data_IF_466397038775
#
_entry.id   IF_466397038775
#
_cell.length_a   1.000
_cell.length_b   1.000
_cell.length_c   1.000
_cell.angle_alpha   90.00
_cell.angle_beta   90.00
_cell.angle_gamma   90.00
#
_symmetry.space_group_name_H-M   'P 1'
#
loop_
_entity.id
_entity.type
_entity.pdbx_description
1 polymer ?
#
# COMPACT_ATOMS: atom_id res chain seq x y z
N UNK A 1 19.88 7.54 5.20
CA UNK A 1 18.56 6.60 5.19
C UNK A 1 17.94 7.41 3.72
N UNK A 2 17.66 6.57 2.84
CA UNK A 2 17.14 6.68 1.60
C UNK A 2 16.20 6.72 1.14
N UNK A 3 15.35 8.01 1.02
CA UNK A 3 13.73 8.63 0.32
C UNK A 3 13.20 8.01 -0.46
N UNK A 4 12.07 8.23 -0.48
CA UNK A 4 11.07 7.27 -1.95
C UNK A 4 11.72 7.67 -2.88
N UNK A 5 11.56 6.96 -3.95
CA UNK A 5 11.37 7.52 -5.84
C UNK A 5 10.24 6.95 -5.94
N UNK A 6 10.07 8.38 -6.63
CA UNK A 6 8.52 8.31 -7.30
C UNK A 6 8.87 8.18 -8.79
N UNK A 7 7.65 6.97 -9.20
CA UNK A 7 7.30 7.37 -10.89
C UNK A 7 5.86 6.90 -10.98
N UNK A 8 5.27 7.92 -12.03
CA UNK A 8 4.29 8.53 -12.59
C UNK A 8 3.95 7.27 -14.38
N UNK A 9 2.36 6.89 -14.50
CA UNK A 9 2.27 6.24 -15.35
C UNK A 9 0.77 6.66 -15.23
N UNK A 10 0.40 6.27 -16.48
CA UNK A 10 -1.23 6.60 -16.80
C UNK A 10 -1.84 5.52 -18.16
N UNK A 11 -3.10 5.16 -17.63
CA UNK A 11 -3.84 4.39 -18.60
C UNK A 11 -5.20 5.11 -19.43
N UNK A 12 -4.73 5.46 -20.57
CA UNK A 12 -5.80 6.30 -21.24
C UNK A 12 -6.36 5.66 -22.24
N UNK A 13 -7.44 5.69 -22.74
CA UNK A 13 -8.49 5.20 -23.74
C UNK A 13 -7.86 5.24 -24.99
N UNK A 14 -7.55 4.09 -25.86
CA UNK A 14 -7.32 4.45 -26.87
C UNK A 14 -8.11 5.06 -28.27
N UNK A 15 -7.59 5.47 -29.01
CA UNK A 15 -8.53 6.21 -29.72
C UNK A 15 -9.04 4.89 -30.52
N UNK A 16 -10.81 5.30 -30.72
CA UNK A 16 -11.41 4.27 -31.40
C UNK A 16 -12.01 2.90 -30.48
N UNK A 17 -11.23 2.65 -29.50
CA UNK A 17 -11.98 2.17 -28.00
C UNK A 17 -12.95 2.79 -27.22
N UNK A 18 -13.94 1.81 -26.93
CA UNK A 18 -15.20 2.95 -26.18
C UNK A 18 -14.87 2.87 -24.42
N UNK A 19 -13.71 1.66 -24.14
CA UNK A 19 -14.18 1.21 -22.72
C UNK A 19 -12.52 0.79 -22.06
N UNK A 20 -11.54 0.99 -21.49
CA UNK A 20 -10.80 0.08 -20.90
C UNK A 20 -11.25 -1.07 -20.40
N UNK A 21 -10.64 -2.16 -20.45
CA UNK A 21 -10.69 -4.01 -20.13
C UNK A 21 -10.16 -4.14 -19.40
N UNK A 22 -10.54 -5.31 -18.54
CA UNK A 22 -10.23 -5.80 -17.44
C UNK A 22 -8.41 -6.48 -17.82
N UNK A 23 -7.89 -6.83 -19.32
CA UNK A 23 -7.18 -6.86 -19.59
C UNK A 23 -5.89 -5.66 -19.64
N UNK A 24 -6.30 -4.50 -20.23
CA UNK A 24 -5.43 -3.36 -20.35
C UNK A 24 -5.30 -2.81 -19.02
N UNK A 25 -5.91 -2.43 -18.08
CA UNK A 25 -5.62 -2.81 -16.51
C UNK A 25 -5.10 -3.54 -15.80
N UNK A 26 -4.83 -4.55 -16.23
CA UNK A 26 -3.69 -5.64 -15.28
C UNK A 26 -2.65 -5.01 -16.47
N UNK A 27 -2.29 -4.93 -17.32
CA UNK A 27 -0.77 -4.92 -18.35
C UNK A 27 -0.27 -2.88 -17.30
N UNK A 28 -1.10 -2.61 -17.06
CA UNK A 28 -1.28 -0.75 -17.02
C UNK A 28 -0.41 -1.33 -15.19
N UNK A 29 -1.06 -2.19 -14.40
CA UNK A 29 -0.76 -2.67 -12.82
C UNK A 29 0.71 -3.12 -13.27
N UNK A 30 0.65 -4.29 -13.88
CA UNK A 30 2.00 -4.70 -13.81
C UNK A 30 3.05 -4.31 -14.49
N UNK A 31 2.70 -2.35 -15.57
CA UNK A 31 3.78 -1.70 -15.83
C UNK A 31 4.10 -0.91 -14.42
N UNK A 32 2.90 -0.51 -13.43
CA UNK A 32 2.94 0.72 -12.98
C UNK A 32 3.98 -0.60 -11.18
N UNK A 33 3.71 -1.65 -10.80
CA UNK A 33 4.52 -2.00 -10.32
C UNK A 33 5.71 -2.87 -10.48
N UNK A 34 6.07 -2.72 -11.88
CA UNK A 34 7.70 -2.99 -13.10
C UNK A 34 8.30 -1.52 -12.00
N UNK A 35 7.96 -0.58 -12.75
CA UNK A 35 8.14 1.11 -12.15
C UNK A 35 8.37 1.46 -10.59
N UNK A 36 7.59 0.36 -9.89
CA UNK A 36 7.70 0.46 -8.10
C UNK A 36 8.63 -0.31 -7.67
N UNK A 37 9.55 -1.21 -8.62
CA UNK A 37 10.55 -2.01 -8.40
C UNK A 37 10.19 -3.35 -7.98
N UNK A 38 9.07 -4.13 -8.56
CA UNK A 38 8.20 -5.30 -8.03
C UNK A 38 8.87 -6.51 -8.61
N UNK A 39 10.07 -5.88 -9.69
CA UNK A 39 10.24 -6.51 -11.00
C UNK A 39 9.68 -6.83 -12.28
N UNK A 40 9.69 -6.88 -13.01
CA UNK A 40 9.62 -6.61 -14.64
C UNK A 40 7.67 -7.96 -14.93
N UNK A 41 7.68 -8.36 -13.95
CA UNK A 41 6.90 -9.37 -13.81
C UNK A 41 6.03 -10.29 -13.00
N UNK A 42 4.80 -10.57 -12.88
CA UNK A 42 4.58 -11.12 -11.49
C UNK A 42 5.33 -12.98 -11.37
N UNK A 43 5.27 -13.73 -9.97
CA UNK A 43 5.85 -14.32 -9.96
C UNK A 43 5.15 -15.25 -10.48
N UNK A 44 3.26 -15.44 -10.31
CA UNK A 44 2.10 -16.35 -11.18
C UNK A 44 1.42 -15.47 -11.23
N UNK A 45 0.62 -15.62 -12.54
CA UNK A 45 -0.60 -14.75 -13.29
C UNK A 45 -2.03 -15.89 -14.00
N UNK A 46 -2.76 -16.12 -13.40
CA UNK A 46 -3.51 -16.89 -13.40
C UNK A 46 -5.01 -16.30 -13.84
N UNK A 47 -6.24 -16.54 -14.24
CA UNK A 47 -7.72 -16.38 -14.01
C UNK A 47 -8.15 -17.51 -13.53
N UNK A 48 -9.19 -16.48 -12.90
CA UNK A 48 -10.38 -17.39 -12.18
C UNK A 48 -11.73 -17.31 -12.47
N UNK A 49 -12.67 -18.27 -12.67
CA UNK A 49 -13.78 -17.55 -13.43
C UNK A 49 -13.87 -16.37 -14.58
N UNK A 50 -14.16 -14.98 -13.93
CA UNK A 50 -14.10 -14.00 -13.94
C UNK A 50 -12.80 -12.79 -14.04
N UNK A 51 -12.13 -13.32 -12.46
CA UNK A 51 -11.29 -12.54 -12.53
C UNK A 51 -9.90 -12.70 -12.94
N UNK A 52 -8.84 -11.63 -12.77
CA UNK A 52 -7.60 -11.72 -13.19
C UNK A 52 -6.97 -12.08 -11.29
N UNK A 53 -5.95 -12.65 -11.25
CA UNK A 53 -5.26 -12.51 -10.60
C UNK A 53 -3.36 -12.38 -11.10
N UNK A 54 -2.81 -11.69 -10.08
CA UNK A 54 -1.53 -11.02 -10.39
C UNK A 54 -0.80 -11.48 -8.76
N UNK A 55 0.21 -12.54 -8.97
CA UNK A 55 1.14 -12.35 -7.65
C UNK A 55 2.72 -12.07 -7.98
N UNK A 56 2.72 -11.86 -6.66
CA UNK A 56 4.06 -10.91 -6.47
C UNK A 56 4.59 -11.23 -5.21
N UNK A 57 5.84 -11.88 -5.82
CA UNK A 57 6.81 -12.75 -4.29
C UNK A 57 7.64 -10.99 -3.83
N UNK A 58 7.49 -11.17 -2.75
CA UNK A 58 8.19 -10.37 -1.40
C UNK A 58 9.32 -11.06 -1.12
N UNK A 59 10.43 -10.87 -1.47
CA UNK A 59 11.86 -11.25 -0.23
C UNK A 59 12.50 -10.51 0.41
N UNK A 60 12.54 -10.35 1.72
CA UNK A 60 12.87 -9.79 2.54
C UNK A 60 14.20 -9.92 3.68
N UNK A 61 14.44 -11.63 3.65
CA UNK A 61 15.27 -12.24 4.11
C UNK A 61 15.36 -14.17 3.54
N UNK A 62 15.96 -14.34 2.85
CA UNK A 62 15.87 -15.44 2.29
C UNK A 62 16.85 -16.28 3.19
N UNK A 63 17.12 -15.93 4.67
CA UNK A 63 17.31 -17.18 5.44
C UNK A 63 15.87 -17.56 7.04
N UNK A 64 14.90 -16.71 6.75
CA UNK A 64 14.16 -17.00 7.61
C UNK A 64 12.51 -17.43 6.70
N UNK A 65 11.87 -18.90 7.33
CA UNK A 65 11.06 -19.55 7.17
C UNK A 65 9.89 -18.61 6.64
N UNK A 66 9.43 -17.48 7.11
CA UNK A 66 8.81 -15.90 6.70
C UNK A 66 9.54 -15.16 6.27
N UNK A 67 10.41 -14.92 5.85
CA UNK A 67 11.36 -13.87 5.62
C UNK A 67 10.39 -13.63 3.91
N UNK A 68 10.18 -14.37 2.99
CA UNK A 68 9.20 -14.51 1.96
C UNK A 68 7.67 -14.05 2.05
N UNK A 69 6.85 -13.29 1.70
CA UNK A 69 5.74 -12.87 1.04
C UNK A 69 5.12 -12.63 -0.21
N UNK A 70 3.76 -13.19 -0.47
CA UNK A 70 3.23 -13.11 -1.72
C UNK A 70 1.80 -12.46 -1.62
N UNK A 71 2.24 -11.35 -2.45
CA UNK A 71 0.91 -10.26 -2.57
C UNK A 71 0.12 -10.58 -3.54
N UNK A 72 -1.05 -11.08 -3.59
CA UNK A 72 -2.11 -11.29 -4.74
C UNK A 72 -3.20 -9.39 -4.84
N UNK A 73 -2.77 -9.70 -5.88
CA UNK A 73 -3.63 -8.42 -6.65
C UNK A 73 -4.81 -9.66 -7.51
N UNK A 74 -6.05 -9.03 -7.41
CA UNK A 74 -7.13 -9.10 -7.59
C UNK A 74 -7.93 -8.73 -8.51
N UNK A 75 -8.39 -8.54 -9.87
CA UNK A 75 -8.66 -7.48 -10.92
C UNK A 75 -9.97 -8.44 -11.37
N UNK A 76 -11.31 -7.51 -11.39
CA UNK A 76 -12.77 -8.34 -11.50
C UNK A 76 -13.21 -8.18 -12.94
N UNK A 77 -13.80 -8.03 -13.60
CA UNK A 77 -14.33 -7.79 -15.01
C UNK A 77 -15.02 -6.46 -15.19
N UNK A 78 -15.29 -6.33 -14.02
CA UNK A 78 -15.72 -4.45 -14.23
C UNK A 78 -14.65 -3.80 -13.04
N UNK A 79 -13.86 -4.20 -13.43
CA UNK A 79 -12.22 -3.42 -13.21
C UNK A 79 -11.88 -2.91 -11.66
N UNK A 80 -12.57 -3.71 -10.67
CA UNK A 80 -12.29 -3.61 -9.35
C UNK A 80 -11.57 -4.27 -9.31
N UNK A 81 -10.82 -3.69 -8.27
CA UNK A 81 -9.19 -3.51 -7.54
C UNK A 81 -8.93 -4.58 -6.37
N UNK A 82 -8.79 -5.42 -5.42
CA UNK A 82 -8.43 -5.95 -4.15
C UNK A 82 -7.53 -6.64 -4.09
N UNK A 83 -6.48 -6.69 -3.02
CA UNK A 83 -5.21 -7.41 -2.48
C UNK A 83 -5.48 -8.01 -1.18
N UNK A 84 -4.28 -9.33 -1.27
CA UNK A 84 -4.28 -9.90 -0.11
C UNK A 84 -2.93 -10.18 -0.08
N UNK A 85 -2.03 -10.65 1.24
CA UNK A 85 -1.34 -11.14 1.54
C UNK A 85 -1.46 -13.05 2.05
N UNK A 86 -0.44 -13.67 1.72
CA UNK A 86 0.09 -15.15 2.09
C UNK A 86 1.29 -15.19 2.43
N UNK A 87 1.35 -16.00 3.25
CA UNK A 87 2.95 -16.43 4.24
C UNK A 87 3.29 -17.36 2.81
N UNK A 88 2.87 -18.02 2.57
CA UNK A 88 2.93 -18.95 0.93
C UNK A 88 2.28 -19.10 -0.18
N UNK A 89 2.71 -19.41 -1.29
CA UNK A 89 2.10 -19.54 -2.67
C UNK A 89 2.46 -21.06 -3.21
N UNK A 90 1.46 -21.59 -3.65
CA UNK A 90 1.57 -22.74 -5.16
C UNK A 90 1.23 -22.17 -6.11
N UNK A 91 2.00 -22.02 -7.29
CA UNK A 91 2.14 -21.24 -8.32
C UNK A 91 1.58 -22.37 -9.14
N UNK A 92 1.74 -23.66 -8.96
CA UNK A 92 1.44 -24.55 -10.03
C UNK A 92 -0.27 -24.87 -9.84
N UNK A 93 -0.46 -25.07 -8.34
CA UNK A 93 -1.81 -24.98 -7.63
C UNK A 93 -2.76 -23.84 -8.01
N UNK A 94 -1.88 -22.39 -7.70
CA UNK A 94 -2.85 -20.86 -7.74
C UNK A 94 -3.32 -20.94 -6.37
N UNK A 95 -2.71 -21.20 -4.99
CA UNK A 95 -3.30 -21.43 -3.71
C UNK A 95 -2.12 -20.67 -3.15
N UNK A 96 -2.92 -20.48 -2.10
CA UNK A 96 -1.97 -19.32 -0.75
C UNK A 96 -2.02 -19.79 0.62
N UNK A 97 -1.69 -19.62 1.50
CA UNK A 97 -1.81 -20.13 3.20
C UNK A 97 -1.81 -18.48 3.62
N UNK A 98 -2.14 -19.16 4.89
CA UNK A 98 -2.17 -18.00 6.15
C UNK A 98 -2.89 -16.47 5.75
N UNK A 99 -3.98 -16.55 4.56
CA UNK A 99 -4.01 -15.15 4.08
C UNK A 99 -4.06 -13.98 4.82
N UNK A 100 -4.07 -12.42 4.52
CA UNK A 100 -4.69 -11.95 5.22
C UNK A 100 -6.47 -11.92 4.90
N UNK A 101 -6.80 -11.24 5.27
CA UNK A 101 -8.22 -10.34 4.92
C UNK A 101 -7.85 -9.71 3.94
N UNK A 102 -9.21 -9.59 2.77
CA UNK A 102 -8.77 -8.98 1.57
C UNK A 102 -9.81 -7.77 1.50
N UNK A 103 -8.99 -6.52 1.34
CA UNK A 103 -9.15 -5.41 1.41
C UNK A 103 -10.44 -4.89 0.03
N UNK A 104 -11.30 -4.96 0.77
CA UNK A 104 -11.86 -4.70 -0.73
C UNK A 104 -12.55 -3.74 -1.51
N UNK A 105 -13.19 -3.84 -2.97
CA UNK A 105 -12.78 -3.39 -3.96
C UNK A 105 -13.53 -2.34 -4.01
N UNK A 106 -12.87 -1.17 -4.92
CA UNK A 106 -13.70 0.15 -5.72
C UNK A 106 -13.14 -0.38 -7.35
N UNK A 107 -14.22 -0.35 -7.69
CA UNK A 107 -14.22 -0.25 -9.24
C UNK A 107 -13.83 0.88 -9.87
N UNK A 108 -12.92 1.16 -10.61
CA UNK A 108 -12.60 2.34 -11.80
C UNK A 108 -13.65 2.46 -12.18
N UNK A 109 -13.92 3.61 -13.37
CA UNK A 109 -14.60 3.62 -14.23
C UNK A 109 -13.91 3.21 -15.33
N UNK A 110 -14.45 2.76 -16.46
CA UNK A 110 -13.85 2.26 -17.69
C UNK A 110 -14.09 3.34 -19.17
N UNK A 111 -14.54 4.36 -19.05
CA UNK A 111 -14.34 5.52 -19.84
C UNK A 111 -13.60 7.11 -19.57
N UNK A 112 -12.64 6.74 -18.13
CA UNK A 112 -11.74 7.56 -18.18
C UNK A 112 -10.78 6.98 -17.59
N UNK A 113 -9.58 8.33 -17.89
CA UNK A 113 -8.25 8.10 -17.44
C UNK A 113 -7.87 7.58 -16.21
N UNK A 114 -6.48 6.58 -15.96
CA UNK A 114 -6.50 6.17 -14.73
C UNK A 114 -4.99 6.45 -14.23
N UNK A 115 -4.97 6.93 -13.46
CA UNK A 115 -3.14 7.21 -13.17
C UNK A 115 -3.07 6.72 -12.03
N UNK A 116 -1.65 6.02 -12.49
CA UNK A 116 -0.60 5.64 -11.41
C UNK A 116 0.65 6.06 -10.63
N UNK A 117 0.61 6.27 -9.27
CA UNK A 117 2.12 6.65 -8.85
C UNK A 117 2.23 5.49 -7.92
N UNK A 118 3.67 4.95 -8.45
CA UNK A 118 4.80 4.05 -7.87
C UNK A 118 5.39 4.89 -6.33
N UNK A 119 5.56 4.56 -5.59
CA UNK A 119 6.30 4.72 -4.43
C UNK A 119 7.04 3.69 -3.85
N UNK A 120 8.66 3.52 -4.10
CA UNK A 120 9.52 2.96 -3.56
C UNK A 120 10.77 3.44 -2.93
N UNK A 121 10.38 2.31 -1.31
CA UNK A 121 11.48 2.60 -0.39
C UNK A 121 11.39 1.36 0.29
N UNK A 122 12.51 1.02 -0.86
CA UNK A 122 12.91 -0.74 -0.42
C UNK A 122 13.75 -0.62 1.16
N UNK A 123 13.97 -1.14 1.73
CA UNK A 123 12.98 -2.25 2.07
C UNK A 123 11.58 -2.36 2.99
N UNK A 124 11.27 -1.08 3.17
CA UNK A 124 10.40 -0.88 4.04
C UNK A 124 9.12 -0.66 3.16
N UNK A 125 8.87 -0.19 2.10
CA UNK A 125 7.81 -0.07 1.31
C UNK A 125 7.74 0.25 -0.26
N UNK A 126 6.91 -0.50 -0.86
CA UNK A 126 6.51 -0.44 -2.30
C UNK A 126 4.88 -0.37 -2.35
N UNK A 127 4.62 0.94 -2.79
CA UNK A 127 3.06 1.00 -3.04
C UNK A 127 2.75 1.67 -4.25
N UNK A 128 1.44 1.19 -5.03
CA UNK A 128 1.01 1.13 -6.38
C UNK A 128 0.00 2.46 -5.79
N UNK A 129 -0.23 3.63 -6.17
CA UNK A 129 -1.46 4.44 -5.93
C UNK A 129 -2.46 4.45 -7.37
N UNK A 130 -3.40 3.77 -7.62
CA UNK A 130 -4.56 4.11 -8.45
C UNK A 130 -4.93 5.13 -8.06
N UNK A 131 -5.30 6.25 -9.38
CA UNK A 131 -6.35 7.24 -8.73
C UNK A 131 -6.92 7.60 -10.06
N UNK A 132 -8.32 7.96 -9.82
CA UNK A 132 -9.74 8.46 -10.72
C UNK A 132 -10.58 9.38 -10.40
N UNK A 133 -10.28 10.33 -10.25
CA UNK A 133 -11.08 11.59 -10.01
C UNK A 133 -11.02 11.45 -8.36
N UNK A 134 -12.52 10.93 -7.73
CA UNK A 134 -12.54 11.04 -6.43
C UNK A 134 -11.73 9.71 -5.57
N UNK A 135 -11.42 9.01 -6.78
CA UNK A 135 -11.19 7.18 -6.34
C UNK A 135 -9.64 7.08 -5.82
N UNK A 136 -9.38 6.72 -5.02
CA UNK A 136 -8.12 6.29 -5.08
C UNK A 136 -7.69 5.21 -4.28
N UNK A 137 -6.90 4.04 -4.54
CA UNK A 137 -6.60 2.59 -4.18
C UNK A 137 -5.11 2.74 -4.14
N UNK A 138 -4.87 2.23 -2.96
CA UNK A 138 -3.22 1.88 -2.45
C UNK A 138 -2.93 0.10 -2.32
N UNK A 139 -2.52 -0.15 -3.75
CA UNK A 139 -2.10 -1.37 -3.78
C UNK A 139 -0.27 -1.85 -3.30
N UNK A 140 0.42 -2.69 -2.87
CA UNK A 140 1.58 -2.86 -2.01
C UNK A 140 1.48 -3.01 -1.04
N UNK A 141 2.94 -2.79 -0.74
CA UNK A 141 3.03 -3.28 1.02
C UNK A 141 3.63 -2.61 1.53
N UNK A 142 3.65 -2.79 3.20
CA UNK A 142 4.29 -1.86 4.12
C UNK A 142 5.29 -2.81 4.91
N UNK A 143 6.30 -2.95 5.12
CA UNK A 143 7.30 -3.38 6.02
C UNK A 143 7.85 -2.33 7.12
N UNK A 144 7.40 -2.00 8.21
CA UNK A 144 8.04 -0.61 8.68
C UNK A 144 9.27 -1.08 9.16
N UNK A 145 9.95 0.21 9.07
CA UNK A 145 11.77 -0.29 9.38
C UNK A 145 11.74 -0.57 10.87
N UNK A 146 11.48 -0.39 11.70
CA UNK A 146 11.59 -0.36 13.21
C UNK A 146 10.61 -1.56 13.32
N UNK A 147 10.90 -2.72 13.39
CA UNK A 147 10.70 -4.18 13.55
C UNK A 147 10.68 -4.14 15.23
N UNK A 148 9.90 -4.55 16.23
CA UNK A 148 10.18 -4.91 17.56
C UNK A 148 11.11 -6.26 17.50
N UNK A 149 11.51 -6.42 18.30
CA UNK A 149 12.82 -7.32 18.59
C UNK A 149 11.96 -8.89 19.11
N UNK A 150 11.00 -9.06 19.53
CA UNK A 150 10.23 -10.03 19.66
C UNK A 150 9.33 -10.59 18.57
N UNK A 151 9.65 -9.54 17.35
CA UNK A 151 8.74 -10.29 15.98
C UNK A 151 9.72 -11.42 15.45
N UNK A 152 9.34 -12.80 15.33
CA UNK A 152 10.48 -13.78 15.12
C UNK A 152 9.58 -14.12 13.47
N UNK A 153 10.69 -13.50 12.13
CA UNK A 153 10.09 -13.85 11.07
C UNK A 153 10.65 -15.27 10.77
N UNK A 154 10.86 -15.78 11.47
CA UNK A 154 11.07 -17.60 11.43
C UNK A 154 9.81 -18.15 12.22
N UNK A 155 8.72 -17.87 12.25
CA UNK A 155 7.59 -18.50 13.34
C UNK A 155 6.20 -17.19 12.24
N UNK A 156 6.26 -15.80 12.16
CA UNK A 156 5.08 -15.03 11.66
C UNK A 156 5.84 -14.79 10.35
N UNK A 157 4.88 -14.00 9.25
CA UNK A 157 5.63 -12.85 8.39
C UNK A 157 5.25 -11.53 9.09
N UNK A 158 6.34 -9.94 8.08
CA UNK A 158 6.15 -9.22 9.13
C UNK A 158 6.24 -8.19 7.73
N UNK A 159 4.82 -8.13 7.46
CA UNK A 159 4.60 -7.48 6.05
C UNK A 159 3.21 -7.34 6.12
N UNK A 160 2.80 -5.86 6.12
CA UNK A 160 1.05 -5.08 5.68
C UNK A 160 0.85 -4.64 4.84
N UNK A 161 -0.40 -5.02 4.35
CA UNK A 161 -1.51 -4.30 3.36
C UNK A 161 -2.06 -3.45 3.76
N UNK A 162 -2.32 -2.25 2.97
CA UNK A 162 -3.38 -0.58 3.33
C UNK A 162 -4.78 -1.61 3.10
N UNK A 163 -5.78 -1.02 4.17
CA UNK A 163 -7.23 -1.00 3.66
C UNK A 163 -7.56 -0.01 2.64
N UNK A 164 -7.71 -0.63 1.45
CA UNK A 164 -7.64 -0.13 0.08
C UNK A 164 -9.23 1.34 0.33
N UNK A 165 -9.98 0.97 0.78
CA UNK A 165 -11.24 2.04 1.38
C UNK A 165 -10.89 2.98 2.32
N UNK A 166 -9.86 3.08 3.05
CA UNK A 166 -9.65 3.35 4.44
C UNK A 166 -8.91 4.20 5.43
N UNK A 167 -8.46 5.18 3.93
CA UNK A 167 -7.52 6.16 4.23
C UNK A 167 -6.12 6.12 4.79
N UNK A 168 -5.47 4.91 4.86
CA UNK A 168 -4.30 4.06 5.16
C UNK A 168 -4.53 4.22 7.14
N UNK A 169 -5.87 4.12 7.43
CA UNK A 169 -5.79 3.99 9.09
C UNK A 169 -5.80 2.80 9.83
N UNK A 170 -6.48 1.36 8.58
CA UNK A 170 -6.19 0.40 9.09
C UNK A 170 -5.24 -0.44 7.69
N UNK A 171 -4.73 -1.11 8.66
CA UNK A 171 -3.95 -2.45 7.67
C UNK A 171 -3.88 -3.98 7.90
N UNK A 172 -3.73 -4.94 7.00
CA UNK A 172 -3.87 -6.22 7.37
C UNK A 172 -2.45 -7.02 6.89
N UNK A 173 -2.09 -7.78 8.17
CA UNK A 173 -1.34 -8.87 7.71
C UNK A 173 -1.75 -9.90 7.65
N UNK A 174 -0.88 -10.87 7.30
CA UNK A 174 -1.01 -12.60 6.75
C UNK A 174 -1.95 -12.92 8.00
N UNK A 175 -2.82 -14.18 8.46
CA UNK A 175 -3.36 -14.65 9.63
C UNK A 175 -2.82 -15.48 10.74
N UNK A 176 -1.14 -15.78 9.90
CA UNK A 176 -0.24 -16.44 10.73
C UNK A 176 0.30 -15.05 11.44
N UNK A 177 -0.54 -14.95 12.89
CA UNK A 177 0.71 -13.73 13.24
C UNK A 177 0.54 -14.09 14.85
N UNK A 178 1.48 -12.97 15.31
CA UNK A 178 1.55 -13.52 17.10
C UNK A 178 0.61 -12.97 17.97
N UNK A 179 -0.33 -11.99 17.51
CA UNK A 179 -1.33 -10.99 18.21
C UNK A 179 -2.47 -12.18 18.10
N UNK A 180 -2.69 -12.36 19.69
CA UNK A 180 -3.86 -13.53 20.56
C UNK A 180 -5.12 -12.63 20.99
N UNK A 181 -6.42 -12.09 20.36
CA UNK A 181 -7.69 -11.64 21.00
C UNK A 181 -8.98 -12.23 19.49
N UNK A 182 -9.68 -12.00 19.87
CA UNK A 182 -11.20 -12.60 18.93
C UNK A 182 -11.05 -11.26 18.42
N UNK A 183 -11.29 -11.86 16.90
CA UNK A 183 -11.43 -10.84 15.74
C UNK A 183 -10.98 -11.96 14.81
N UNK A 184 -12.24 -13.37 14.57
CA UNK A 184 -11.36 -14.77 14.32
C UNK A 184 -11.30 -14.66 12.62
N UNK A 185 -10.76 -13.17 12.05
CA UNK A 185 -10.30 -13.71 10.72
C UNK A 185 -9.08 -12.76 10.22
N UNK A 186 -8.96 -11.69 10.91
CA UNK A 186 -8.40 -10.52 10.35
C UNK A 186 -7.22 -10.12 10.98
N UNK A 187 -5.87 -10.36 11.33
CA UNK A 187 -4.63 -9.55 11.81
C UNK A 187 -4.86 -8.10 11.19
N UNK A 188 -5.50 -7.48 11.76
CA UNK A 188 -5.57 -6.13 11.89
C UNK A 188 -4.55 -5.31 12.69
N UNK A 189 -4.00 -3.71 11.78
CA UNK A 189 -2.82 -3.23 12.18
C UNK A 189 -3.72 -1.53 12.47
N UNK A 190 -3.79 -1.12 12.98
CA UNK A 190 -3.80 0.52 13.15
C UNK A 190 -3.04 1.34 13.17
N UNK A 191 -2.58 1.81 11.71
CA UNK A 191 -1.46 3.15 11.92
C UNK A 191 -2.03 4.45 12.49
N UNK A 192 -1.28 4.93 13.27
CA UNK A 192 -1.62 6.61 13.41
C UNK A 192 -2.18 7.40 12.73
N UNK A 193 -2.10 7.24 11.50
CA UNK A 193 -3.19 7.92 10.59
C UNK A 193 -3.96 8.68 10.86
N UNK A 194 -4.63 9.74 10.34
CA UNK A 194 -5.27 10.24 10.91
C UNK A 194 -6.37 10.70 12.17
N UNK A 195 -6.03 9.82 13.00
CA UNK A 195 -5.66 9.94 14.71
C UNK A 195 -5.75 11.63 15.19
N UNK A 196 -5.25 12.22 14.30
CA UNK A 196 -4.51 13.81 14.65
C UNK A 196 -5.71 14.44 14.06
N UNK A 197 -6.39 15.37 14.41
CA UNK A 197 -6.95 16.38 13.45
C UNK A 197 -6.17 17.95 13.01
N UNK A 198 -5.10 17.10 12.21
CA UNK A 198 -4.29 18.19 11.48
C UNK A 198 -4.65 18.47 9.94
N UNK A 199 -5.46 19.57 10.50
CA UNK A 199 -6.23 20.11 9.19
C UNK A 199 -5.68 21.47 8.61
N UNK A 200 -5.13 22.29 9.68
CA UNK A 200 -4.64 23.59 8.62
C UNK A 200 -3.31 23.64 8.89
N UNK A 201 -2.09 24.55 8.55
CA UNK A 201 -1.21 24.86 8.54
C UNK A 201 -0.74 25.66 10.12
N UNK A 202 0.17 25.80 10.93
CA UNK A 202 0.82 26.07 11.92
C UNK A 202 0.40 27.43 12.01
N UNK A 203 -0.34 28.05 12.39
CA UNK A 203 -1.32 29.66 12.73
C UNK A 203 0.09 30.88 12.99
N UNK A 204 1.74 30.28 13.61
CA UNK A 204 2.76 31.24 14.39
C UNK A 204 3.44 31.30 12.47
N UNK A 205 4.11 29.86 12.10
CA UNK A 205 4.89 29.66 10.79
C UNK A 205 4.50 29.94 9.13
N UNK A 206 2.87 29.70 9.55
CA UNK A 206 2.09 29.89 8.05
C UNK A 206 2.61 28.11 7.22
N UNK A 207 3.19 27.11 7.80
CA UNK A 207 3.92 26.07 7.28
C UNK A 207 2.96 24.91 7.88
N UNK A 208 2.89 24.02 6.90
CA UNK A 208 2.30 22.67 7.19
C UNK A 208 2.81 22.02 7.79
N UNK A 209 2.52 21.66 9.69
CA UNK A 209 3.09 20.71 10.37
C UNK A 209 3.24 19.06 9.97
N UNK A 210 4.59 18.56 10.04
CA UNK A 210 4.73 16.83 9.49
C UNK A 210 5.33 16.62 11.08
N UNK A 211 4.58 15.47 10.83
CA UNK A 211 5.33 14.52 11.81
C UNK A 211 5.77 13.28 11.19
N UNK A 212 6.65 12.90 11.43
CA UNK A 212 7.55 11.88 10.60
C UNK A 212 8.11 10.59 12.03
N UNK A 213 7.84 9.18 11.25
CA UNK A 213 7.69 8.41 11.77
C UNK A 213 6.49 7.56 12.45
N UNK A 214 5.90 6.38 11.60
CA UNK A 214 4.15 6.47 11.97
C UNK A 214 4.27 5.00 13.00
N UNK A 215 3.59 5.11 14.28
CA UNK A 215 3.30 3.89 15.19
C UNK A 215 2.12 3.19 14.45
N UNK A 216 2.60 1.94 14.15
CA UNK A 216 1.82 0.47 13.76
C UNK A 216 1.05 -0.09 15.31
N UNK A 217 0.20 -0.15 15.68
CA UNK A 217 -0.67 -0.74 17.26
C UNK A 217 -1.43 -1.63 16.54
N UNK A 218 -1.71 -3.16 16.98
CA UNK A 218 -2.65 -4.25 16.62
C UNK A 218 -3.28 -3.67 17.23
N UNK A 219 -4.55 -4.22 16.41
CA UNK A 219 -6.26 -4.06 17.02
C UNK A 219 -6.22 -5.04 18.18
N UNK A 220 -5.40 -5.10 19.02
CA UNK A 220 -5.78 -6.12 20.13
C UNK A 220 -5.23 -5.25 21.55
N UNK A 221 -5.13 -5.61 22.50
CA UNK A 221 -4.35 -4.96 23.71
C UNK A 221 -3.17 -4.97 24.18
N UNK A 222 -2.66 -5.92 23.16
CA UNK A 222 -0.87 -5.99 23.04
C UNK A 222 -0.28 -4.97 22.07
N UNK A 223 0.98 -4.94 22.74
CA UNK A 223 1.79 -3.15 22.29
C UNK A 223 1.66 -2.91 21.12
N UNK A 224 2.84 -2.65 20.32
CA UNK A 224 3.34 -2.06 19.04
C UNK A 224 3.88 -3.02 17.72
N UNK A 225 3.16 -2.91 16.89
CA UNK A 225 3.67 -3.62 15.77
C UNK A 225 4.53 -2.92 15.30
N UNK A 226 4.91 -1.93 15.11
CA UNK A 226 6.04 -1.24 14.65
C UNK A 226 6.10 -0.05 14.80
N UNK A 227 7.11 0.46 13.91
CA UNK A 227 7.11 1.72 13.54
C UNK A 227 8.34 1.92 12.21
N UNK A 228 7.61 3.06 11.19
CA UNK A 228 7.82 3.20 10.04
C UNK A 228 8.96 4.38 10.55
N UNK A 229 9.91 4.31 9.06
CA UNK A 229 11.57 5.29 9.00
C UNK A 229 10.44 6.59 9.14
N UNK A 230 11.26 7.84 8.83
CA UNK A 230 11.23 8.95 9.15
C UNK A 230 10.27 9.50 7.76
N UNK A 231 10.37 8.91 6.61
CA UNK A 231 10.05 8.90 5.26
C UNK A 231 8.51 8.48 4.87
N UNK A 232 7.78 7.73 5.85
CA UNK A 232 6.62 7.82 6.30
C UNK A 232 5.96 9.02 7.56
N UNK A 233 5.25 9.93 7.12
CA UNK A 233 4.95 10.92 8.03
C UNK A 233 3.53 11.32 8.02
N UNK A 234 2.88 12.05 8.97
CA UNK A 234 1.50 12.39 8.99
C UNK A 234 1.67 13.86 8.60
N UNK A 235 0.74 14.44 7.76
CA UNK A 235 0.79 15.83 7.70
C UNK A 235 -0.55 16.80 7.98
N UNK A 236 -0.35 17.60 8.11
CA UNK A 236 -1.71 18.76 8.44
C UNK A 236 -2.15 19.08 7.06
N UNK A 237 -3.04 18.34 6.27
CA UNK A 237 -3.04 17.95 4.61
C UNK A 237 -4.82 18.97 4.36
N UNK A 238 -5.57 19.53 5.48
CA UNK A 238 -6.60 20.33 5.24
C UNK A 238 -6.73 21.32 3.77
N UNK A 239 -7.51 20.72 2.71
CA UNK A 239 -7.76 21.69 1.06
C UNK A 239 -6.35 21.02 0.27
N UNK A 240 -5.86 20.31 0.98
CA UNK A 240 -4.67 20.06 -0.12
C UNK A 240 -5.02 18.10 -1.12
N UNK A 241 -5.10 17.83 -2.25
CA UNK A 241 -5.01 17.56 -3.17
C UNK A 241 -4.18 15.86 -2.58
N UNK A 242 -4.68 14.99 -3.01
CA UNK A 242 -4.11 13.78 -3.45
C UNK A 242 -2.73 13.89 -4.25
N UNK A 243 -1.53 13.37 -4.53
CA UNK A 243 -0.51 14.03 -5.01
C UNK A 243 0.34 15.28 -4.76
N UNK A 244 -0.40 16.37 -4.10
CA UNK A 244 0.37 17.68 -3.27
C UNK A 244 0.98 16.87 -2.89
N UNK A 245 2.64 17.91 -2.70
CA UNK A 245 3.47 17.87 -2.87
C UNK A 245 4.34 18.97 -1.35
N UNK A 246 3.96 18.77 -0.21
CA UNK A 246 4.64 19.59 0.98
C UNK A 246 6.15 19.68 0.94
N UNK A 247 6.41 20.92 0.40
CA UNK A 247 7.90 21.29 0.93
C UNK A 247 8.12 21.71 2.29
N UNK A 248 8.83 20.68 3.16
CA UNK A 248 8.80 21.48 4.56
C UNK A 248 10.50 22.34 4.79
N UNK A 249 11.15 21.73 3.88
CA UNK A 249 12.06 22.86 3.51
C UNK A 249 12.69 22.25 1.99
N UNK A 250 12.41 23.35 1.10
CA UNK A 250 12.22 23.37 -0.66
C UNK A 250 13.52 22.77 -0.78
N UNK A 251 13.64 21.78 -1.97
CA UNK A 251 14.31 21.22 -2.64
C UNK A 251 15.40 20.28 -1.36
N UNK A 252 14.94 19.86 -0.01
CA UNK A 252 16.00 18.90 1.13
C UNK A 252 14.96 18.31 1.32
N UNK A 253 13.52 18.48 1.63
CA UNK A 253 12.31 17.46 2.64
C UNK A 253 10.96 18.21 1.49
N UNK A 254 10.64 17.19 1.11
CA UNK A 254 9.75 17.13 0.13
C UNK A 254 9.13 15.76 0.93
N UNK A 255 7.42 16.17 0.40
CA UNK A 255 6.29 14.85 1.00
C UNK A 255 5.51 14.72 0.31
N UNK A 256 5.24 13.89 -0.47
CA UNK A 256 3.97 13.76 -1.12
C UNK A 256 2.83 12.78 -0.24
N UNK A 257 1.56 13.44 -0.63
CA UNK A 257 0.57 13.11 -0.12
C UNK A 257 -0.45 11.96 -0.70
N UNK A 258 -0.43 10.90 -0.10
CA UNK A 258 -1.06 9.83 -0.74
C UNK A 258 -2.55 9.89 -0.36
N UNK A 259 -3.22 10.43 0.37
CA UNK A 259 -4.62 10.18 0.83
C UNK A 259 -4.83 12.15 0.58
N UNK A 260 -6.30 12.58 1.17
CA UNK A 260 -6.73 13.58 0.87
C UNK A 260 -7.75 14.38 2.25
N UNK A 261 -8.11 15.20 2.72
CA UNK A 261 -8.40 15.73 4.11
C UNK A 261 -7.33 15.79 5.12
N UNK A 262 -7.81 15.57 6.64
CA UNK A 262 -7.28 15.46 8.06
C UNK A 262 -6.31 14.83 8.30
N UNK A 263 -4.83 14.81 8.79
CA UNK A 263 -3.66 14.27 8.90
C UNK A 263 -3.63 12.99 8.26
N UNK A 264 -3.20 13.53 7.12
CA UNK A 264 -2.89 12.43 5.71
C UNK A 264 -1.37 11.64 6.04
N UNK A 265 -1.61 10.38 5.27
CA UNK A 265 -0.45 10.09 5.00
C UNK A 265 0.50 10.70 4.30
N UNK A 266 1.89 10.76 4.18
CA UNK A 266 2.50 11.42 3.40
C UNK A 266 4.07 10.80 2.80
N UNK A 267 4.64 10.52 1.83
CA UNK A 267 5.91 9.92 1.93
C UNK A 267 7.40 10.58 1.62
N UNK A 268 8.22 11.24 2.21
CA UNK A 268 9.50 11.64 1.69
C UNK A 268 9.47 11.36 -0.04
N UNK A 269 9.88 11.95 -0.59
CA UNK A 269 10.69 12.19 -1.54
C UNK A 269 12.21 12.65 -1.60
N UNK A 270 12.69 12.05 -3.07
CA UNK A 270 14.48 12.34 -3.11
C UNK A 270 14.53 13.58 -3.54
#
# INVERSE_FOLDING_TARGET
MMAAVRTDSSLVLATGVTAITQTALANAIKNAFSLAGYGSSPFDEYSSGTDRYLIYQLIFDQAKTYGTVYLQIKITSNLGLSQRLYSNWDAVAHTGQNSSTETASVAVNSVAQIDFMGLTKSPEMRLVMVYQGATAICLGYLRPEFKPSWWNENVYPYCMIPNTLGLFATWYIPSLTPFTGSLTTSGRIQASFTQAQMVSPNPISARRDVIPGVLFFPWSNEGVAGRSSTDLAIVASGNLLRQDVIQVTPGQEEYVLLGGGTGQPAVRLI
#
